data_IF_416499583615
#
_entry.id   IF_416499583615
#
_cell.length_a   1.000
_cell.length_b   1.000
_cell.length_c   1.000
_cell.angle_alpha   90.00
_cell.angle_beta   90.00
_cell.angle_gamma   90.00
#
_symmetry.space_group_name_H-M   'P 1'
#
loop_
_entity.id
_entity.type
_entity.pdbx_description
1 polymer ?
#
# COMPACT_ATOMS: atom_id res chain seq x y z
N UNK A 1 5.18 -24.14 -21.99
CA UNK A 1 4.53 -24.60 -20.55
C UNK A 1 5.94 -25.46 -19.91
N UNK A 2 7.34 -25.69 -20.63
CA UNK A 2 8.71 -26.79 -20.05
C UNK A 2 8.91 -25.52 -18.93
N UNK A 3 8.99 -24.54 -18.56
CA UNK A 3 9.70 -24.02 -17.19
C UNK A 3 9.14 -23.84 -15.84
N UNK A 4 7.37 -24.23 -16.09
CA UNK A 4 6.67 -23.89 -14.95
C UNK A 4 6.42 -25.56 -14.39
N UNK A 5 6.94 -26.64 -15.52
CA UNK A 5 7.17 -28.03 -15.03
C UNK A 5 8.59 -28.42 -14.47
N UNK A 6 9.39 -27.48 -14.95
CA UNK A 6 10.52 -27.41 -14.50
C UNK A 6 10.73 -26.89 -13.11
N UNK A 7 10.50 -26.11 -12.24
CA UNK A 7 10.27 -25.45 -11.36
C UNK A 7 9.00 -26.27 -10.10
N UNK A 8 8.01 -26.87 -10.58
CA UNK A 8 7.06 -27.60 -9.84
C UNK A 8 8.54 -28.97 -9.98
N UNK A 9 10.00 -29.40 -10.03
CA UNK A 9 9.87 -30.68 -10.06
C UNK A 9 10.61 -30.05 -9.13
N UNK A 10 10.88 -29.13 -8.24
CA UNK A 10 11.56 -29.46 -6.90
C UNK A 10 10.60 -29.21 -6.44
N UNK A 11 10.46 -30.38 -4.87
CA UNK A 11 9.45 -30.54 -3.93
C UNK A 11 9.34 -29.36 -3.31
N UNK A 12 10.20 -28.12 -2.82
CA UNK A 12 9.76 -27.12 -2.20
C UNK A 12 9.09 -25.93 -2.98
N UNK A 13 8.76 -26.46 -3.90
CA UNK A 13 8.07 -25.17 -4.51
C UNK A 13 6.65 -25.85 -4.62
N UNK A 14 5.41 -25.06 -4.33
CA UNK A 14 3.99 -25.10 -4.67
C UNK A 14 3.22 -24.09 -5.05
N UNK A 15 2.33 -24.29 -5.68
CA UNK A 15 1.25 -23.30 -6.60
C UNK A 15 0.66 -22.63 -5.62
N UNK A 16 0.78 -21.57 -6.06
CA UNK A 16 0.33 -20.55 -5.08
C UNK A 16 -0.80 -19.61 -5.12
N UNK A 17 -2.66 -19.53 -5.54
CA UNK A 17 -3.53 -18.66 -5.92
C UNK A 17 -3.63 -17.61 -5.46
N UNK A 18 -4.44 -16.57 -5.92
CA UNK A 18 -5.07 -15.23 -5.61
C UNK A 18 -4.86 -14.45 -4.08
N UNK A 19 -5.86 -15.65 -3.69
CA UNK A 19 -5.66 -15.39 -1.93
C UNK A 19 -4.96 -15.35 -1.00
N UNK A 20 -4.05 -16.14 -1.44
CA UNK A 20 -2.53 -16.74 -0.81
C UNK A 20 -1.84 -15.35 -1.30
N UNK A 21 -1.51 -14.47 -2.40
CA UNK A 21 -1.15 -13.74 -2.78
C UNK A 21 -1.24 -12.47 -2.48
N UNK A 22 -2.68 -12.22 -2.07
CA UNK A 22 -3.23 -11.31 -1.14
C UNK A 22 -2.62 -11.00 0.49
N UNK A 23 -2.61 -12.39 0.86
CA UNK A 23 -3.11 -12.08 2.04
C UNK A 23 -1.21 -11.82 2.71
N UNK A 24 -0.54 -12.40 1.76
CA UNK A 24 1.25 -12.13 1.77
C UNK A 24 1.35 -10.75 1.46
N UNK A 25 0.93 -10.21 0.59
CA UNK A 25 1.10 -8.86 0.26
C UNK A 25 0.91 -7.84 1.31
N UNK A 26 -0.07 -8.36 1.99
CA UNK A 26 -1.39 -7.36 3.38
C UNK A 26 -0.13 -7.64 4.34
N UNK A 27 0.33 -8.84 4.52
CA UNK A 27 1.13 -8.81 6.02
C UNK A 27 2.73 -8.26 5.43
N UNK A 28 2.75 -8.22 4.19
CA UNK A 28 4.19 -7.69 3.76
C UNK A 28 4.52 -6.16 3.90
N UNK A 29 2.75 -5.52 4.02
CA UNK A 29 2.34 -4.09 4.32
C UNK A 29 2.48 -3.60 2.61
N UNK A 30 2.61 -4.21 1.66
CA UNK A 30 2.67 -4.18 -0.20
C UNK A 30 1.45 -3.01 -0.57
N UNK A 31 1.69 -2.37 -1.13
CA UNK A 31 0.23 -1.93 -1.42
C UNK A 31 -0.23 -2.42 -2.72
N UNK A 32 -2.15 -2.59 -2.92
CA UNK A 32 -2.45 -2.93 -4.10
C UNK A 32 -3.35 -1.71 -4.44
N UNK A 33 -2.93 -1.07 -6.05
CA UNK A 33 -3.27 -0.49 -6.82
C UNK A 33 -4.97 -0.76 -7.01
N UNK A 34 -5.61 0.29 -6.80
CA UNK A 34 -7.41 0.19 -7.05
C UNK A 34 -7.47 -0.06 -5.79
N UNK A 35 -6.79 -0.48 -4.59
CA UNK A 35 -7.24 -0.49 -3.26
C UNK A 35 -6.83 0.37 -2.18
N UNK A 36 -5.24 0.36 -2.08
CA UNK A 36 -4.42 0.73 -1.20
C UNK A 36 -4.30 2.29 -1.67
N UNK A 37 -4.28 2.67 -2.87
CA UNK A 37 -3.47 3.28 -3.54
C UNK A 37 -4.10 3.52 -5.08
N UNK A 38 -4.28 4.88 -5.55
CA UNK A 38 -4.99 4.92 -6.92
C UNK A 38 -4.57 6.39 -7.26
N UNK A 39 -5.03 7.06 -8.28
CA UNK A 39 -4.78 8.56 -8.79
C UNK A 39 -5.11 9.79 -8.11
N UNK A 40 -6.13 9.38 -6.46
CA UNK A 40 -6.24 10.15 -5.90
C UNK A 40 -5.37 10.32 -4.52
N UNK A 41 -4.56 9.63 -4.32
CA UNK A 41 -3.77 9.30 -3.22
C UNK A 41 -2.04 9.31 -3.37
N UNK A 42 -1.72 10.92 -2.68
CA UNK A 42 -0.03 10.83 -3.19
C UNK A 42 0.85 9.63 -2.13
N UNK A 43 1.70 10.16 -3.12
CA UNK A 43 3.18 9.19 -2.14
C UNK A 43 3.35 9.70 -0.67
N UNK A 44 3.05 10.78 -0.10
CA UNK A 44 3.00 11.35 1.08
C UNK A 44 1.87 10.29 1.88
N UNK A 45 0.74 10.56 1.56
CA UNK A 45 -0.88 9.95 1.96
C UNK A 45 -0.31 8.75 2.26
N UNK A 46 0.01 7.87 1.13
CA UNK A 46 0.08 6.23 0.72
C UNK A 46 1.25 5.69 1.54
N UNK A 47 1.90 6.71 2.87
CA UNK A 47 3.20 6.56 3.37
C UNK A 47 4.22 5.57 2.08
N UNK A 48 5.14 6.22 0.94
CA UNK A 48 5.65 5.91 -0.29
C UNK A 48 6.70 7.06 -0.16
N UNK A 49 6.91 7.77 0.35
CA UNK A 49 7.62 8.99 0.24
C UNK A 49 8.86 8.41 -0.19
N UNK A 50 9.48 7.25 0.52
CA UNK A 50 10.56 6.59 0.06
C UNK A 50 11.02 6.15 -1.55
N UNK A 51 9.78 6.37 -1.98
CA UNK A 51 10.98 6.31 -3.92
C UNK A 51 10.68 7.51 -4.40
N UNK A 52 10.37 8.29 -3.74
CA UNK A 52 10.50 9.61 -4.44
C UNK A 52 12.86 9.95 -3.98
N UNK A 53 13.43 9.74 -5.18
CA UNK A 53 14.58 9.91 -5.11
C UNK A 53 15.34 11.71 -4.17
N UNK A 54 15.93 11.32 -3.48
CA UNK A 54 16.58 12.82 -3.01
C UNK A 54 16.79 14.00 -3.57
N UNK A 55 17.25 14.11 -5.20
CA UNK A 55 17.57 14.66 -6.36
C UNK A 55 16.16 14.89 -6.74
N UNK A 56 14.88 14.30 -6.98
CA UNK A 56 14.04 14.84 -7.51
C UNK A 56 12.92 15.85 -6.39
N UNK A 57 13.50 15.55 -5.41
CA UNK A 57 12.63 16.07 -4.37
C UNK A 57 13.03 17.51 -4.31
N UNK A 58 14.69 18.02 -4.75
CA UNK A 58 15.06 19.53 -5.08
C UNK A 58 14.90 20.24 -6.55
N UNK A 59 15.08 19.05 -7.46
CA UNK A 59 14.96 19.76 -8.99
C UNK A 59 13.10 19.40 -8.95
N UNK A 60 12.26 19.24 -8.41
CA UNK A 60 10.88 19.29 -8.93
C UNK A 60 10.18 18.31 -9.83
N UNK A 61 11.23 17.68 -10.35
CA UNK A 61 11.42 17.43 -12.13
C UNK A 61 10.34 16.19 -12.47
N UNK A 62 9.16 16.17 -11.77
CA UNK A 62 8.36 15.01 -11.76
C UNK A 62 6.82 15.57 -12.06
N UNK A 63 5.59 14.63 -12.63
CA UNK A 63 4.33 14.91 -12.13
C UNK A 63 4.17 15.06 -10.80
N UNK A 64 3.04 16.30 -10.56
CA UNK A 64 2.73 16.62 -9.00
C UNK A 64 3.30 16.95 -7.95
N UNK A 65 5.13 17.31 -8.43
CA UNK A 65 6.06 17.86 -7.32
C UNK A 65 5.70 18.93 -6.69
N UNK A 66 4.38 20.04 -7.60
CA UNK A 66 4.25 21.22 -6.77
C UNK A 66 2.82 20.46 -5.72
N UNK A 67 2.47 19.32 -5.49
CA UNK A 67 1.24 18.99 -4.18
C UNK A 67 2.48 18.41 -3.58
N UNK A 68 3.09 17.25 -4.13
CA UNK A 68 4.10 16.44 -3.33
C UNK A 68 4.97 16.65 -2.56
N UNK A 69 6.19 17.59 -2.89
CA UNK A 69 6.91 18.03 -2.16
C UNK A 69 6.76 18.90 -0.37
N UNK A 70 5.06 19.67 -0.92
CA UNK A 70 5.19 20.50 0.37
C UNK A 70 4.23 19.21 1.72
N UNK A 71 3.57 18.29 0.96
CA UNK A 71 3.47 17.53 1.97
C UNK A 71 4.44 16.62 2.69
N UNK A 72 5.78 16.55 1.71
CA UNK A 72 6.81 16.14 2.74
C UNK A 72 6.90 16.45 4.06
N UNK A 73 6.82 17.92 3.88
CA UNK A 73 7.20 19.06 5.40
C UNK A 73 6.01 19.34 6.19
N UNK A 74 4.96 19.51 5.45
CA UNK A 74 3.62 19.96 6.08
C UNK A 74 3.12 18.95 6.54
N UNK A 75 3.05 17.59 6.00
CA UNK A 75 2.27 16.35 6.80
C UNK A 75 0.90 16.17 5.76
N UNK A 76 0.28 15.05 5.72
CA UNK A 76 -1.19 15.04 5.44
C UNK A 76 -1.86 15.19 6.08
N UNK A 77 -3.61 15.20 5.54
CA UNK A 77 -4.63 15.02 6.29
C UNK A 77 -5.02 13.88 6.71
N UNK A 78 -4.66 12.70 5.79
CA UNK A 78 -4.60 10.98 5.60
C UNK A 78 -3.28 10.33 5.62
N UNK A 79 -3.11 9.11 6.23
CA UNK A 79 -1.70 8.58 5.97
C UNK A 79 -2.34 7.06 6.09
N UNK A 80 -2.25 6.12 5.15
CA UNK A 80 -2.36 5.63 5.19
C UNK A 80 -1.40 4.11 6.25
N UNK A 81 -2.38 3.61 7.31
CA UNK A 81 -1.59 2.66 8.21
C UNK A 81 -1.57 1.26 7.79
N UNK A 82 -1.27 0.55 9.07
CA UNK A 82 -1.64 -0.94 9.21
C UNK A 82 -2.33 -1.11 10.19
N UNK A 83 -3.65 -2.15 10.46
CA UNK A 83 -4.75 -2.36 11.45
C UNK A 83 -4.15 -3.53 11.81
N UNK A 84 -4.28 -3.77 12.45
CA UNK A 84 -4.67 -5.52 13.26
C UNK A 84 -5.72 -5.69 14.00
N UNK A 85 -6.56 -6.52 14.11
CA UNK A 85 -8.19 -6.84 14.83
C UNK A 85 -7.96 -8.16 15.06
N UNK A 86 -9.13 -8.47 16.19
CA UNK A 86 -9.11 -9.65 16.62
C UNK A 86 -10.83 -10.04 16.33
N UNK A 87 -11.02 -11.34 15.76
CA UNK A 87 -12.51 -11.57 15.43
C UNK A 87 -12.82 -12.15 13.71
N UNK A 88 -14.09 -11.23 13.07
CA UNK A 88 -13.83 -11.27 11.84
C UNK A 88 -13.11 -10.32 11.24
N UNK A 89 -12.85 -10.79 9.94
CA UNK A 89 -11.69 -9.94 9.52
C UNK A 89 -12.60 -8.54 8.81
N UNK A 90 -11.87 -7.33 9.09
CA UNK A 90 -12.00 -6.38 8.53
C UNK A 90 -12.26 -6.35 6.89
N UNK A 91 -13.45 -6.05 6.57
CA UNK A 91 -13.12 -5.91 4.49
C UNK A 91 -13.08 -4.45 4.40
N UNK A 92 -12.60 -4.35 3.01
CA UNK A 92 -12.37 -2.93 2.36
C UNK A 92 -13.59 -1.74 2.74
N UNK A 93 -13.60 -0.87 2.81
CA UNK A 93 -14.72 0.42 2.73
C UNK A 93 -15.28 0.11 4.05
N UNK A 94 -14.75 -0.61 5.25
CA UNK A 94 -15.35 -0.41 6.65
C UNK A 94 -14.40 0.89 6.83
N UNK A 95 -15.55 1.87 7.61
CA UNK A 95 -15.55 2.73 8.43
C UNK A 95 -14.59 2.40 9.63
N UNK A 96 -13.40 3.62 9.62
CA UNK A 96 -12.92 3.87 10.46
C UNK A 96 -13.38 4.44 11.91
N UNK A 97 -13.21 4.20 12.61
CA UNK A 97 -14.01 5.23 13.90
C UNK A 97 -13.01 5.30 15.11
N UNK A 98 -13.09 6.62 15.72
CA UNK A 98 -12.29 7.25 16.69
C UNK A 98 -12.84 6.41 17.81
N UNK A 99 -12.35 6.68 19.18
CA UNK A 99 -12.78 6.18 19.95
C UNK A 99 -14.23 6.68 20.90
N UNK A 100 -14.62 7.95 20.74
CA UNK A 100 -16.17 8.95 20.59
C UNK A 100 -17.21 8.35 19.26
N UNK A 101 -16.59 7.86 18.22
CA UNK A 101 -17.61 6.97 17.52
C UNK A 101 -17.93 7.99 16.10
N UNK A 102 -16.67 8.81 16.05
CA UNK A 102 -16.80 9.82 14.51
C UNK A 102 -15.72 8.99 13.69
N UNK A 103 -16.02 8.97 12.38
CA UNK A 103 -15.55 8.58 11.17
C UNK A 103 -14.10 9.28 10.90
N UNK A 104 -13.16 8.46 11.15
CA UNK A 104 -11.92 9.19 11.13
C UNK A 104 -10.54 8.30 9.53
N UNK A 105 -11.58 7.82 9.00
CA UNK A 105 -10.93 7.11 7.52
C UNK A 105 -12.17 5.69 7.17
#
# INVERSE_FOLDING_TARGET
VSLTEKLLANSEVKLAGLGARDSLRLEAGLCLYGNDIDETTTPVEASLVWTIGKRRRQTRDFPGADIIVPQIKAKTQRKRVGLISTGPPVRQHTPILSSDGRVIG
#
